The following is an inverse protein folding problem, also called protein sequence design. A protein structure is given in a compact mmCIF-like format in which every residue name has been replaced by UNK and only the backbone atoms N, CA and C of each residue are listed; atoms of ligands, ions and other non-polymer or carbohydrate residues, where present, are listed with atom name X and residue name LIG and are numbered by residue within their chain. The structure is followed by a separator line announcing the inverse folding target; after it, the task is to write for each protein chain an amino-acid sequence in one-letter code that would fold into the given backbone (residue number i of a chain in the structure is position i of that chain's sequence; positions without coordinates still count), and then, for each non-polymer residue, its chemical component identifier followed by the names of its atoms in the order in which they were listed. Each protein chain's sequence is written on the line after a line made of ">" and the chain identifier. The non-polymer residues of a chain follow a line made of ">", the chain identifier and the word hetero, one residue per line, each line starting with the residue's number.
data_IF_917537649901
#
_entry.id   IF_917537649901
#
_cell.length_a   1.000
_cell.length_b   1.000
_cell.length_c   1.000
_cell.angle_alpha   90.00
_cell.angle_beta   90.00
_cell.angle_gamma   90.00
#
_symmetry.space_group_name_H-M   'P 1'
#
loop_
_entity.id
_entity.type
_entity.pdbx_description
1 polymer ?
#
# COMPACT_ATOMS: atom_id res chain seq x y z
N UNK A 1 -56.76 0.32 10.42
CA UNK A 1 -55.85 -0.73 11.19
C UNK A 1 -54.59 -0.18 11.00
N UNK A 2 -53.62 0.58 11.48
CA UNK A 2 -52.34 1.15 10.96
C UNK A 2 -51.28 0.26 10.71
N UNK A 3 -50.44 -0.39 9.22
CA UNK A 3 -49.52 -1.17 8.86
C UNK A 3 -48.21 -0.31 9.62
N UNK A 4 -47.67 -0.50 10.40
CA UNK A 4 -45.84 -0.24 10.15
C UNK A 4 -45.15 -0.25 9.97
N UNK A 5 -44.64 0.18 8.86
CA UNK A 5 -43.33 0.39 7.89
C UNK A 5 -41.99 -0.25 8.62
N UNK A 6 -41.59 -1.00 9.66
CA UNK A 6 -40.45 -0.97 10.09
C UNK A 6 -38.87 -0.86 9.14
N UNK A 7 -38.73 0.45 8.90
CA UNK A 7 -37.30 0.41 7.91
C UNK A 7 -36.07 0.27 8.80
N UNK A 8 -35.59 -1.33 7.92
CA UNK A 8 -34.06 -1.50 8.83
C UNK A 8 -33.24 -0.93 8.03
N UNK A 9 -32.27 0.45 8.54
CA UNK A 9 -31.14 0.88 7.80
C UNK A 9 -30.18 0.26 8.08
N UNK A 10 -29.61 -0.90 6.86
CA UNK A 10 -28.48 -1.36 6.77
C UNK A 10 -27.31 -0.52 6.97
N UNK A 11 -26.72 -0.41 8.37
CA UNK A 11 -25.46 0.18 8.84
C UNK A 11 -24.27 -1.03 7.76
N UNK A 12 -23.61 0.18 6.42
CA UNK A 12 -22.62 -0.46 5.61
C UNK A 12 -21.63 -0.53 6.43
N UNK A 13 -20.70 -1.15 7.58
CA UNK A 13 -19.91 -1.77 7.90
C UNK A 13 -18.91 -1.66 7.22
N UNK A 14 -18.00 -0.33 7.05
CA UNK A 14 -16.82 0.04 6.59
C UNK A 14 -15.73 -0.99 6.44
N UNK A 15 -15.68 -1.51 5.23
CA UNK A 15 -14.41 -3.03 5.27
C UNK A 15 -12.84 -3.01 5.51
N UNK A 16 -12.50 -3.30 6.38
CA UNK A 16 -11.18 -3.02 6.10
C UNK A 16 -10.14 -3.48 5.09
N UNK A 17 -9.55 -2.31 4.59
CA UNK A 17 -8.12 -3.16 3.73
C UNK A 17 -7.71 -4.03 3.56
N UNK A 18 -7.55 -4.90 2.95
CA UNK A 18 -7.29 -6.46 2.49
C UNK A 18 -5.58 -6.23 1.55
N UNK A 19 -5.32 -5.20 1.20
CA UNK A 19 -4.21 -5.09 -0.06
C UNK A 19 -3.71 -3.76 -0.30
N UNK A 20 -2.47 -3.67 -0.11
CA UNK A 20 -1.70 -2.45 -0.37
C UNK A 20 -1.37 -2.28 -1.71
N UNK A 21 -1.79 -1.22 -2.41
CA UNK A 21 -0.50 -1.24 -3.50
C UNK A 21 0.61 -1.14 -3.60
N UNK A 22 1.69 -1.31 -3.89
CA UNK A 22 2.89 -1.12 -3.64
C UNK A 22 3.38 -0.80 -4.79
N UNK A 23 3.25 -0.90 -6.12
CA UNK A 23 3.35 -0.26 -7.48
C UNK A 23 2.32 -0.35 -8.48
N UNK A 24 2.93 0.42 -9.17
CA UNK A 24 1.73 0.42 -10.73
C UNK A 24 2.43 1.07 -12.03
N UNK A 25 2.73 0.31 -12.71
CA UNK A 25 2.70 0.79 -14.37
C UNK A 25 1.74 0.69 -15.45
N UNK A 26 1.43 1.39 -16.28
CA UNK A 26 0.46 1.40 -17.47
C UNK A 26 -1.07 1.54 -17.22
N UNK A 27 -2.19 1.12 -17.59
CA UNK A 27 -3.42 0.90 -17.40
C UNK A 27 -3.97 0.36 -16.46
N UNK A 28 -4.07 0.57 -15.09
CA UNK A 28 -4.84 -0.44 -14.01
C UNK A 28 -5.48 0.35 -13.27
N UNK A 29 -7.00 -0.27 -13.71
CA UNK A 29 -8.40 0.83 -13.01
C UNK A 29 -8.93 -0.39 -11.65
N UNK A 30 -9.59 0.30 -11.37
CA UNK A 30 -10.53 -0.12 -10.20
C UNK A 30 -11.83 0.12 -10.86
N UNK A 31 -12.80 -0.98 -10.57
CA UNK A 31 -13.94 -0.82 -10.82
C UNK A 31 -14.70 -0.60 -9.55
N UNK A 32 -15.26 0.63 -9.36
CA UNK A 32 -15.76 1.59 -7.99
C UNK A 32 -17.28 1.94 -8.56
N UNK A 33 -18.31 1.29 -7.68
CA UNK A 33 -19.76 1.44 -8.17
C UNK A 33 -19.59 1.45 -9.61
N UNK A 34 -19.57 0.42 -10.46
CA UNK A 34 -19.45 0.07 -11.43
C UNK A 34 -18.59 1.08 -12.83
N UNK A 35 -18.05 2.22 -11.91
CA UNK A 35 -16.98 2.99 -12.71
C UNK A 35 -15.63 3.35 -12.56
N UNK A 36 -14.83 2.89 -13.88
CA UNK A 36 -13.49 2.50 -13.46
C UNK A 36 -12.46 3.97 -13.04
N UNK A 37 -11.91 3.74 -11.67
CA UNK A 37 -11.27 4.86 -11.13
C UNK A 37 -9.65 4.21 -11.54
N UNK A 38 -8.69 5.26 -11.85
CA UNK A 38 -7.29 4.96 -11.68
C UNK A 38 -6.69 4.04 -10.56
N UNK A 39 -6.14 3.20 -10.50
CA UNK A 39 -5.34 3.21 -9.50
C UNK A 39 -4.02 3.57 -9.36
N UNK A 40 -3.83 4.24 -8.05
CA UNK A 40 -2.14 5.09 -7.74
C UNK A 40 -1.32 3.81 -6.85
N UNK A 41 -0.01 4.32 -6.68
CA UNK A 41 0.48 3.50 -5.41
C UNK A 41 0.13 4.00 -4.01
N UNK A 42 0.11 2.84 -3.77
CA UNK A 42 -0.11 2.74 -1.82
C UNK A 42 -1.63 2.65 -1.67
N UNK A 43 -2.59 3.27 -2.74
CA UNK A 43 -4.05 2.53 -2.36
C UNK A 43 -4.68 1.53 -1.92
N UNK A 44 -5.57 1.46 -1.02
CA UNK A 44 -5.92 0.70 -0.38
C UNK A 44 -7.35 0.08 -1.54
N UNK A 45 -6.89 -1.51 -1.30
CA UNK A 45 -7.95 -2.27 -1.94
C UNK A 45 -8.67 -3.30 -0.90
N UNK A 46 -9.88 -3.06 -1.10
CA UNK A 46 -10.69 -3.69 -0.06
C UNK A 46 -11.48 -5.50 -0.83
N UNK A 47 -11.59 -6.67 -0.07
CA UNK A 47 -11.76 -8.11 -0.39
C UNK A 47 -13.31 -7.79 -1.41
N UNK A 48 -12.65 -7.97 -2.87
CA UNK A 48 -13.46 -8.51 -3.66
C UNK A 48 -13.53 -7.23 -4.71
N UNK A 49 -12.46 -6.39 -4.59
CA UNK A 49 -12.14 -5.45 -5.59
C UNK A 49 -11.64 -6.09 -6.40
N UNK A 50 -12.00 -5.35 -7.45
CA UNK A 50 -11.99 -6.10 -8.94
C UNK A 50 -10.88 -5.03 -9.65
N UNK A 51 -9.60 -5.24 -10.06
CA UNK A 51 -8.37 -4.41 -10.61
C UNK A 51 -8.63 -5.13 -11.76
N UNK A 52 -8.66 -4.01 -12.90
CA UNK A 52 -8.46 -4.48 -14.44
C UNK A 52 -7.06 -3.79 -15.21
N UNK A 53 -6.53 -4.70 -15.32
CA UNK A 53 -5.13 -4.61 -16.15
C UNK A 53 -5.25 -4.36 -17.69
N UNK A 54 -4.29 -3.65 -18.47
CA UNK A 54 -4.26 -3.18 -19.83
C UNK A 54 -3.27 -4.09 -20.03
N UNK A 55 -3.07 -4.44 -21.46
CA UNK A 55 -1.83 -5.10 -22.18
C UNK A 55 -0.33 -5.15 -21.87
N UNK A 56 0.12 -3.56 -21.46
CA UNK A 56 1.47 -3.53 -20.66
C UNK A 56 1.33 -2.96 -19.27
N UNK A 57 0.13 -3.52 -18.29
CA UNK A 57 -0.39 -3.33 -17.47
C UNK A 57 0.84 -4.02 -16.24
N UNK A 58 1.15 -3.45 -15.17
CA UNK A 58 1.83 -3.75 -14.40
C UNK A 58 1.22 -3.75 -12.53
N UNK A 59 0.76 -4.40 -11.76
CA UNK A 59 0.76 -3.62 -10.51
C UNK A 59 1.36 -4.85 -9.40
N UNK A 60 1.54 -4.34 -8.22
CA UNK A 60 2.46 -5.00 -7.51
C UNK A 60 1.53 -4.69 -6.00
N UNK A 61 1.63 -5.74 -5.65
CA UNK A 61 -0.18 -6.03 -4.31
C UNK A 61 0.81 -6.58 -2.97
N UNK A 62 0.70 -5.62 -2.09
CA UNK A 62 0.86 -6.67 -0.76
C UNK A 62 0.29 -6.78 -0.10
N UNK A 63 -0.05 -7.99 0.51
CA UNK A 63 -1.43 -8.61 1.53
C UNK A 63 -0.90 -8.44 2.98
N UNK A 64 -1.20 -7.63 3.89
CA UNK A 64 -0.50 -7.95 5.11
C UNK A 64 -0.96 -8.89 6.33
N UNK A 65 -2.20 -9.54 6.06
CA UNK A 65 -2.75 -10.76 6.75
C UNK A 65 -1.37 -11.84 6.73
N UNK A 66 -1.32 -12.54 5.03
CA UNK A 66 -0.86 -12.82 4.99
C UNK A 66 1.01 -13.00 4.86
N UNK A 67 1.29 -11.68 4.12
CA UNK A 67 2.34 -11.56 3.92
C UNK A 67 2.86 -11.91 2.88
N UNK A 68 1.88 -11.86 1.79
CA UNK A 68 1.97 -12.25 0.60
C UNK A 68 1.84 -10.98 -0.41
N UNK A 69 3.23 -10.66 -1.16
CA UNK A 69 3.26 -9.57 -2.21
C UNK A 69 2.92 -10.46 -3.63
N UNK A 70 2.44 -10.13 -4.53
CA UNK A 70 1.74 -10.62 -5.73
C UNK A 70 2.25 -9.09 -7.15
N UNK A 71 3.15 -9.93 -8.03
CA UNK A 71 3.30 -8.81 -8.91
C UNK A 71 2.56 -9.12 -10.27
N UNK A 72 1.51 -8.93 -10.55
CA UNK A 72 0.65 -9.08 -11.71
C UNK A 72 1.12 -8.49 -12.74
N UNK A 73 1.04 -8.99 -13.84
CA UNK A 73 1.26 -8.43 -15.61
C UNK A 73 0.55 -9.01 -16.68
N UNK A 74 0.26 -8.45 -17.71
CA UNK A 74 -0.55 -8.70 -18.89
C UNK A 74 -1.72 -8.07 -18.75
N UNK A 75 -2.76 -8.63 -19.65
CA UNK A 75 -4.19 -8.29 -19.56
C UNK A 75 -5.41 -9.34 -19.09
N UNK A 76 -5.78 -8.49 -18.08
CA UNK A 76 -7.11 -9.25 -17.61
C UNK A 76 -8.00 -8.25 -16.57
N UNK A 77 -8.31 -9.42 -15.42
CA UNK A 77 -8.97 -8.60 -14.27
C UNK A 77 -8.61 -9.47 -13.07
N UNK A 78 -7.88 -9.19 -12.05
CA UNK A 78 -7.99 -10.15 -10.74
C UNK A 78 -9.42 -9.26 -9.26
N UNK A 79 -9.40 -10.23 -8.98
CA UNK A 79 -10.27 -9.96 -7.87
C UNK A 79 -9.49 -10.01 -6.56
N UNK A 80 -9.49 -9.22 -5.79
CA UNK A 80 -8.28 -9.08 -4.54
C UNK A 80 -9.20 -10.29 -3.30
N UNK A 81 -8.36 -10.89 -2.70
CA UNK A 81 -9.24 -11.65 -1.54
C UNK A 81 -8.58 -11.35 -0.24
N UNK A 82 -8.78 -11.88 0.81
CA UNK A 82 -8.39 -11.75 2.17
C UNK A 82 -6.79 -11.56 2.59
N UNK A 83 -6.08 -12.80 2.06
CA UNK A 83 -4.96 -12.93 1.89
C UNK A 83 -4.42 -12.99 0.77
N UNK A 84 -4.61 -13.00 -0.41
CA UNK A 84 -4.35 -13.30 -2.14
C UNK A 84 -5.28 -12.84 -3.03
N UNK A 85 -4.96 -12.12 -4.34
CA UNK A 85 -5.58 -12.20 -5.64
C UNK A 85 -6.20 -13.47 -6.56
N UNK A 86 -7.28 -13.76 -6.46
CA UNK A 86 -7.83 -14.52 -8.12
C UNK A 86 -7.78 -14.17 -9.72
N UNK A 87 -7.30 -14.58 -10.29
CA UNK A 87 -7.95 -14.90 -11.46
C UNK A 87 -9.62 -14.25 -12.05
N UNK A 88 -9.84 -13.31 -12.51
CA UNK A 88 -11.20 -13.24 -12.68
C UNK A 88 -11.79 -13.09 -14.29
N UNK A 89 -10.90 -12.72 -14.94
CA UNK A 89 -11.06 -12.52 -16.28
C UNK A 89 -9.77 -12.47 -17.12
N UNK A 90 -9.62 -13.24 -18.32
CA UNK A 90 -8.30 -13.22 -18.86
C UNK A 90 -7.23 -14.37 -18.63
N UNK A 91 -5.62 -14.14 -18.64
CA UNK A 91 -4.38 -14.75 -18.37
C UNK A 91 -3.33 -13.78 -17.87
N UNK A 92 -3.46 -12.82 -17.08
CA UNK A 92 -2.65 -11.92 -16.22
C UNK A 92 -1.52 -13.15 -15.75
N UNK A 93 -0.49 -12.92 -15.68
CA UNK A 93 1.00 -13.55 -15.00
C UNK A 93 0.77 -13.20 -13.68
N UNK A 94 1.21 -14.22 -12.38
CA UNK A 94 1.70 -13.91 -11.06
C UNK A 94 3.02 -14.57 -10.68
N UNK A 95 3.68 -13.71 -10.03
CA UNK A 95 4.80 -13.71 -9.45
C UNK A 95 4.74 -13.16 -7.78
N UNK A 96 4.86 -14.34 -6.87
CA UNK A 96 4.27 -13.88 -5.91
C UNK A 96 5.80 -14.20 -5.00
N UNK A 97 5.97 -13.44 -4.02
CA UNK A 97 7.35 -12.95 -3.19
C UNK A 97 6.29 -13.46 -2.02
N UNK A 98 7.09 -13.94 -0.51
CA UNK A 98 6.65 -14.08 0.65
C UNK A 98 7.43 -13.24 1.20
N UNK A 99 6.73 -12.20 2.23
CA UNK A 99 7.36 -11.27 2.97
C UNK A 99 7.03 -11.70 4.35
N UNK A 100 8.10 -11.53 5.40
CA UNK A 100 7.85 -11.41 6.92
C UNK A 100 6.58 -10.96 6.96
N UNK A 101 5.68 -11.24 7.89
CA UNK A 101 3.83 -10.71 7.59
C UNK A 101 4.31 -9.51 9.09
N UNK A 102 5.18 -9.11 9.55
CA UNK A 102 5.20 -8.23 10.41
C UNK A 102 6.09 -6.55 9.37
N UNK A 103 6.67 -7.24 8.06
CA UNK A 103 7.03 -6.51 7.40
C UNK A 103 6.31 -6.07 6.18
N UNK A 104 4.93 -6.87 6.11
CA UNK A 104 3.56 -6.48 4.74
C UNK A 104 3.13 -5.50 5.96
N UNK A 105 2.77 -6.12 7.71
CA UNK A 105 2.14 -4.83 8.08
C UNK A 105 2.62 -3.70 8.31
N UNK A 106 3.84 -3.37 8.53
CA UNK A 106 4.45 -2.42 8.83
C UNK A 106 4.41 -1.47 7.28
N UNK A 107 4.83 -1.86 6.06
CA UNK A 107 4.49 -1.82 4.85
C UNK A 107 3.10 -0.72 4.87
N UNK A 108 2.38 -1.82 5.47
CA UNK A 108 0.49 -1.25 5.19
C UNK A 108 0.18 0.40 5.95
N UNK A 109 1.50 0.77 6.46
CA UNK A 109 1.17 2.10 7.49
C UNK A 109 1.33 2.86 6.95
N UNK A 110 2.14 3.07 5.96
CA UNK A 110 2.51 3.88 4.72
C UNK A 110 1.21 4.82 4.25
N UNK A 111 1.39 6.16 4.69
CA UNK A 111 0.52 6.91 4.07
C UNK A 111 -0.28 6.85 2.64
N UNK A 112 -1.49 7.18 2.63
CA UNK A 112 -2.51 7.36 1.66
C UNK A 112 -2.76 8.62 0.54
N UNK A 113 -2.49 8.61 -0.72
CA UNK A 113 -2.61 9.69 -1.34
C UNK A 113 -3.89 10.32 -1.28
N UNK A 114 -4.92 9.57 -1.44
CA UNK A 114 -6.57 10.36 -1.21
C UNK A 114 -7.22 9.89 -0.02
N UNK A 115 -7.82 10.84 -0.22
CA UNK A 115 -8.70 11.37 0.77
C UNK A 115 -10.37 10.55 1.04
N UNK A 116 -10.40 9.90 1.85
CA UNK A 116 -11.21 9.35 2.46
C UNK A 116 -11.24 9.65 4.19
N UNK A 117 -11.28 11.28 4.18
CA UNK A 117 -11.60 11.86 5.78
C UNK A 117 -11.72 10.94 7.16
N UNK A 118 -11.07 9.83 6.99
CA UNK A 118 -10.83 9.63 8.64
C UNK A 118 -9.36 9.55 9.10
N UNK A 119 -8.79 10.61 8.73
CA UNK A 119 -7.75 11.02 10.02
C UNK A 119 -8.58 11.37 11.25
N UNK A 120 -8.18 10.39 11.92
CA UNK A 120 -8.42 10.78 13.65
C UNK A 120 -8.41 9.60 14.62
N UNK A 121 -7.25 9.53 14.34
CA UNK A 121 -6.98 8.39 15.41
C UNK A 121 -5.21 8.60 15.16
N UNK A 122 -5.25 9.20 16.78
CA UNK A 122 -3.32 9.06 16.80
C UNK A 122 -2.74 7.95 17.19
N UNK A 123 -1.73 7.94 15.88
CA UNK A 123 -1.24 6.41 15.96
C UNK A 123 -0.37 6.74 16.66
N UNK A 124 -0.20 6.09 17.86
CA UNK A 124 0.37 5.56 18.41
C UNK A 124 1.66 5.20 18.20
N UNK A 125 2.34 6.63 18.09
CA UNK A 125 4.27 6.23 17.80
C UNK A 125 4.97 5.53 18.80
N UNK A 126 5.49 4.19 18.18
CA UNK A 126 6.65 3.69 18.79
C UNK A 126 7.46 4.47 19.40
N UNK A 127 8.03 4.50 20.76
CA UNK A 127 9.02 5.59 21.26
C UNK A 127 10.76 4.74 20.20
N UNK A 128 11.21 5.82 19.44
CA UNK A 128 12.54 5.64 18.69
C UNK A 128 13.28 4.58 20.30
N UNK A 129 13.86 3.88 19.84
CA UNK A 129 15.24 3.57 20.39
C UNK A 129 16.49 3.23 19.79
N UNK A 130 17.51 3.21 19.65
CA UNK A 130 18.52 2.50 19.35
C UNK A 130 18.80 1.00 18.86
N UNK A 131 17.95 0.27 19.52
CA UNK A 131 17.85 -0.76 19.26
C UNK A 131 16.80 -1.19 18.35
N UNK A 132 15.78 -0.79 18.34
CA UNK A 132 14.94 -0.81 17.33
C UNK A 132 15.34 0.08 16.00
N UNK A 133 15.56 0.90 15.77
CA UNK A 133 16.89 1.50 14.93
C UNK A 133 17.20 0.32 13.80
N UNK A 134 18.06 -0.01 14.82
CA UNK A 134 19.78 -0.74 14.48
C UNK A 134 18.96 -2.56 13.82
N UNK A 135 17.62 -3.02 14.47
CA UNK A 135 16.57 -3.60 13.76
C UNK A 135 16.25 -3.80 12.36
N UNK A 136 15.50 -2.35 12.48
CA UNK A 136 15.07 -2.31 11.37
C UNK A 136 16.52 -2.27 10.28
N UNK A 137 17.21 -1.34 10.39
CA UNK A 137 18.25 -1.26 9.56
C UNK A 137 19.03 -2.67 9.16
N UNK A 138 19.31 -3.51 9.90
CA UNK A 138 19.47 -5.13 9.55
C UNK A 138 18.52 -5.35 8.70
N UNK A 139 17.43 -5.53 8.59
CA UNK A 139 16.59 -5.90 8.14
C UNK A 139 16.30 -5.44 6.59
N UNK A 140 16.24 -4.43 6.66
CA UNK A 140 16.40 -3.56 5.29
C UNK A 140 17.33 -4.03 4.64
N UNK A 141 18.56 -3.54 5.35
CA UNK A 141 19.84 -4.57 4.50
C UNK A 141 19.53 -5.68 3.96
N UNK A 142 19.10 -6.63 4.59
CA UNK A 142 18.59 -8.12 4.58
C UNK A 142 17.83 -8.06 3.23
N UNK A 143 16.64 -7.04 2.68
CA UNK A 143 15.58 -7.30 2.19
C UNK A 143 16.18 -6.33 0.87
N UNK A 144 17.40 -5.52 0.89
CA UNK A 144 17.77 -4.98 -0.31
C UNK A 144 19.18 -5.83 -0.69
N UNK A 145 19.34 -6.94 -0.19
CA UNK A 145 20.48 -7.70 -0.68
C UNK A 145 19.74 -8.93 -1.45
N UNK A 146 18.25 -8.75 -1.41
CA UNK A 146 17.24 -10.10 -1.93
C UNK A 146 16.59 -9.42 -3.25
N UNK A 147 16.31 -8.01 -2.95
CA UNK A 147 15.76 -7.57 -3.77
C UNK A 147 16.40 -7.74 -5.17
N UNK A 148 14.95 -7.74 -6.15
CA UNK A 148 15.12 -7.59 -7.68
C UNK A 148 15.46 -6.43 -8.23
N UNK A 149 15.71 -5.83 -9.50
CA UNK A 149 15.97 -4.79 -9.54
C UNK A 149 14.20 -3.88 -10.18
N UNK A 150 13.67 -3.01 -9.35
CA UNK A 150 13.03 -1.94 -9.18
C UNK A 150 11.92 -2.85 -8.10
N UNK A 151 12.13 -3.83 -7.25
CA UNK A 151 11.80 -4.44 -5.86
C UNK A 151 11.40 -3.10 -4.76
N UNK A 152 10.40 -1.87 -4.63
CA UNK A 152 11.15 -0.99 -3.57
C UNK A 152 10.28 -1.21 -2.28
N UNK A 153 10.08 -2.80 -2.26
CA UNK A 153 9.79 -2.92 -0.86
C UNK A 153 10.38 -2.52 0.40
N UNK A 154 11.77 -3.02 0.23
CA UNK A 154 12.64 -2.87 1.32
C UNK A 154 12.95 -1.21 1.97
N UNK A 155 12.62 -0.05 0.90
CA UNK A 155 12.45 1.34 0.79
C UNK A 155 10.80 1.56 1.60
N UNK A 156 9.72 1.19 1.04
CA UNK A 156 8.94 1.15 1.76
C UNK A 156 8.41 0.69 3.51
N UNK A 157 8.94 -0.38 3.52
CA UNK A 157 9.36 -0.69 4.94
C UNK A 157 10.65 -0.17 5.59
N UNK A 158 10.91 0.77 4.72
CA UNK A 158 12.56 1.67 5.84
C UNK A 158 11.53 2.55 6.20
N UNK A 159 10.93 3.88 5.60
CA UNK A 159 10.73 4.80 5.20
C UNK A 159 8.99 5.06 6.41
N UNK A 160 8.00 3.56 6.44
CA UNK A 160 7.19 3.50 7.15
C UNK A 160 7.70 2.59 9.04
N UNK A 161 9.21 2.41 8.89
CA UNK A 161 9.63 2.48 10.03
C UNK A 161 9.81 3.67 11.05
N UNK A 162 10.95 4.33 10.21
CA UNK A 162 11.30 5.68 10.27
C UNK A 162 9.61 6.55 11.04
N UNK A 163 8.85 6.47 10.13
CA UNK A 163 7.91 7.31 10.53
C UNK A 163 6.60 7.10 11.87
N UNK A 164 6.93 5.38 12.50
CA UNK A 164 6.09 4.77 13.25
C UNK A 164 7.08 5.25 14.83
N UNK A 165 8.42 5.24 14.51
CA UNK A 165 9.43 5.95 15.32
C UNK A 165 9.66 7.14 15.68
N UNK A 166 8.76 8.12 14.71
CA UNK A 166 8.65 10.00 14.69
C UNK A 166 9.51 10.22 14.67
N UNK A 167 10.74 9.52 13.63
CA UNK A 167 12.46 9.89 13.23
C UNK A 167 12.07 10.79 11.88
N UNK A 168 11.56 12.19 11.95
CA UNK A 168 11.20 13.19 11.13
C UNK A 168 12.17 13.19 10.07
N UNK A 169 13.06 13.81 11.03
CA UNK A 169 14.31 14.59 10.17
C UNK A 169 15.17 13.60 9.35
N UNK A 170 15.33 12.30 9.75
CA UNK A 170 15.82 11.37 9.42
C UNK A 170 14.95 10.70 8.00
N UNK A 171 13.94 10.57 8.21
CA UNK A 171 12.64 10.44 7.42
C UNK A 171 12.46 11.54 6.06
N UNK A 172 12.66 12.50 6.40
CA UNK A 172 12.69 13.68 4.98
C UNK A 172 14.32 13.41 4.34
N UNK A 173 15.43 13.18 5.35
CA UNK A 173 16.73 12.98 4.65
C UNK A 173 16.48 12.26 3.55
N UNK A 174 16.10 10.72 3.83
CA UNK A 174 16.18 9.91 3.35
C UNK A 174 15.28 10.01 2.00
N UNK A 175 13.68 10.71 2.39
CA UNK A 175 12.87 11.35 1.10
C UNK A 175 13.68 11.48 -0.02
N UNK A 176 14.74 12.83 0.45
CA UNK A 176 15.21 13.54 -0.43
C UNK A 176 16.32 12.41 -1.31
N UNK A 177 16.77 11.79 -0.60
CA UNK A 177 17.96 10.62 -0.88
C UNK A 177 17.14 9.89 -2.10
N UNK A 178 16.09 9.63 -2.06
CA UNK A 178 15.59 8.26 -2.90
C UNK A 178 15.03 9.50 -3.69
N UNK A 179 14.73 10.37 -3.99
CA UNK A 179 14.13 11.11 -5.12
C UNK A 179 15.21 11.18 -5.96
N UNK A 180 16.27 11.91 -5.46
CA UNK A 180 17.35 12.16 -6.13
C UNK A 180 18.41 10.76 -6.96
N UNK A 181 18.11 9.45 -6.12
CA UNK A 181 18.67 8.75 -6.82
C UNK A 181 17.82 7.63 -7.71
N UNK A 182 16.30 7.98 -7.46
CA UNK A 182 15.32 7.59 -8.54
C UNK A 182 14.73 8.53 -8.85
N UNK A 183 14.55 9.22 -9.76
CA UNK A 183 14.16 10.42 -10.01
C UNK A 183 12.59 10.32 -10.87
N UNK A 184 13.06 8.83 -11.74
CA UNK A 184 12.06 8.40 -12.69
C UNK A 184 10.84 7.65 -11.97
N UNK A 185 11.45 7.05 -10.97
CA UNK A 185 10.52 6.08 -10.29
C UNK A 185 9.31 6.23 -9.82
N UNK A 186 8.15 5.69 -10.47
CA UNK A 186 6.63 5.97 -10.16
C UNK A 186 6.46 6.10 -9.11
N UNK A 187 6.76 4.63 -8.17
CA UNK A 187 6.71 4.21 -7.01
C UNK A 187 7.43 5.66 -5.75
N UNK A 188 8.39 5.55 -5.81
CA UNK A 188 9.44 6.43 -5.13
C UNK A 188 8.96 7.86 -5.34
N UNK A 189 8.37 8.39 -6.31
CA UNK A 189 7.36 9.42 -6.56
C UNK A 189 6.33 9.87 -5.73
N UNK A 190 5.47 8.71 -5.76
CA UNK A 190 4.45 8.35 -4.92
C UNK A 190 4.51 8.47 -3.76
N UNK A 191 5.52 8.15 -3.41
CA UNK A 191 6.17 7.87 -1.87
C UNK A 191 6.33 9.07 -1.48
N UNK A 192 6.96 9.78 -1.94
CA UNK A 192 7.17 11.23 -1.82
C UNK A 192 6.51 12.33 -1.42
N UNK A 193 5.26 11.79 -2.49
CA UNK A 193 4.00 12.94 -2.19
C UNK A 193 3.33 12.24 -0.91
N UNK A 194 3.54 11.29 -0.68
CA UNK A 194 2.15 10.82 -0.03
C UNK A 194 3.17 11.15 2.03
N UNK A 195 4.02 10.89 2.15
CA UNK A 195 4.99 11.27 3.04
C UNK A 195 4.68 12.44 3.18
N UNK A 196 5.20 13.52 2.14
CA UNK A 196 5.09 15.63 2.43
C UNK A 196 3.82 15.89 2.65
N UNK A 197 2.62 14.97 2.67
CA UNK A 197 1.34 15.60 2.87
C UNK A 197 1.40 15.04 4.34
N UNK A 198 1.63 13.76 4.52
CA UNK A 198 1.28 13.48 6.05
C UNK A 198 2.40 14.02 6.94
N UNK A 199 3.78 14.34 6.68
CA UNK A 199 4.75 15.51 7.42
C UNK A 199 3.50 16.96 7.55
N UNK A 200 3.28 17.21 6.67
CA UNK A 200 2.60 18.72 6.70
C UNK A 200 1.40 18.81 7.71
N UNK A 201 0.55 17.84 7.63
CA UNK A 201 -0.68 17.52 8.74
C UNK A 201 -0.78 17.50 9.85
N UNK A 202 1.05 16.82 9.96
CA UNK A 202 1.26 16.85 11.46
C UNK A 202 1.65 18.26 12.14
N UNK A 203 2.06 19.21 11.71
CA UNK A 203 2.11 20.59 11.63
C UNK A 203 1.18 21.27 12.37
N UNK A 204 0.15 20.93 12.24
CA UNK A 204 -1.13 21.57 13.11
C UNK A 204 -1.88 21.06 13.97
#
# INVERSE_FOLDING_TARGET
>A
MASGFTLVSAIAQAQSPVAMVLDVSGDVTLAVQGKPVKVEPFSRLLDGDRVKLGRDAKISLVYPRSGRQENWTGVGAVLTGDSESTTATGSPSVEVKQLPTYVAKQMARTPVSDTSGKAGMVRMRAIASPENLDKLEKQVAQMRAEAVPNDRAPEVYWLAGLNEMGMTDRLKEELERLQKAYPGDGSINALVKAYARSLNNEAH
#
